data_IF_713872286802
#
_entry.id   IF_713872286802
#
_cell.length_a   1.000
_cell.length_b   1.000
_cell.length_c   1.000
_cell.angle_alpha   90.00
_cell.angle_beta   90.00
_cell.angle_gamma   90.00
#
_symmetry.space_group_name_H-M   'P 1'
#
loop_
_entity.id
_entity.type
_entity.pdbx_description
1 polymer ?
#
# COMPACT_ATOMS: atom_id res chain seq x y z
N UNK A 1 -14.63 -7.01 -17.64
CA UNK A 1 -16.12 -6.75 -17.33
C UNK A 1 -16.86 -5.18 -17.09
N UNK A 2 -17.53 -5.40 -17.31
CA UNK A 2 -18.27 -3.82 -17.35
C UNK A 2 -19.44 -4.05 -16.08
N UNK A 3 -19.59 -3.58 -15.14
CA UNK A 3 -19.99 -3.59 -14.17
C UNK A 3 -20.78 -2.24 -13.53
N UNK A 4 -21.88 -2.47 -12.63
CA UNK A 4 -22.67 -1.35 -12.41
C UNK A 4 -22.64 -1.31 -11.05
N UNK A 5 -22.51 -0.57 -10.04
CA UNK A 5 -22.22 -0.92 -8.63
C UNK A 5 -22.04 0.87 -7.96
N UNK A 6 -23.03 0.75 -7.22
CA UNK A 6 -23.34 2.40 -6.12
C UNK A 6 -22.06 2.24 -5.72
N UNK A 7 -21.85 3.54 -5.28
CA UNK A 7 -20.03 4.08 -4.51
C UNK A 7 -20.86 4.96 -3.24
N UNK A 8 -20.67 5.28 -2.14
CA UNK A 8 -20.67 6.06 -1.05
C UNK A 8 -20.05 7.32 -2.02
N UNK A 9 -20.04 8.88 -2.00
CA UNK A 9 -19.92 10.22 -2.22
C UNK A 9 -18.95 10.19 -1.97
N UNK A 10 -17.87 9.92 -0.85
CA UNK A 10 -16.50 9.79 -0.68
C UNK A 10 -15.49 8.83 -1.31
N UNK A 11 -16.04 7.78 -1.33
CA UNK A 11 -15.44 6.46 -2.26
C UNK A 11 -15.65 7.24 -3.46
N UNK A 12 -16.81 7.47 -4.28
CA UNK A 12 -16.48 8.07 -5.56
C UNK A 12 -15.84 9.31 -5.53
N UNK A 13 -15.57 10.13 -4.78
CA UNK A 13 -14.78 11.36 -4.84
C UNK A 13 -13.07 11.06 -4.79
N UNK A 14 -12.98 10.07 -4.00
CA UNK A 14 -11.50 8.98 -3.77
C UNK A 14 -10.68 8.82 -5.01
N UNK A 15 -11.90 7.58 -5.94
CA UNK A 15 -11.77 7.02 -6.98
C UNK A 15 -11.59 8.17 -8.19
N UNK A 16 -12.28 9.65 -8.22
CA UNK A 16 -12.51 10.38 -9.27
C UNK A 16 -10.56 11.18 -8.52
N UNK A 17 -10.58 11.58 -7.61
CA UNK A 17 -8.73 12.28 -7.72
C UNK A 17 -7.70 11.27 -7.92
N UNK A 18 -8.24 9.92 -7.46
CA UNK A 18 -7.16 8.84 -7.87
C UNK A 18 -6.71 8.93 -9.19
N UNK A 19 -7.93 9.08 -9.89
CA UNK A 19 -7.84 9.16 -11.52
C UNK A 19 -7.52 9.63 -11.89
N UNK A 20 -7.53 11.34 -11.93
CA UNK A 20 -7.08 12.29 -12.10
C UNK A 20 -5.33 12.17 -12.05
N UNK A 21 -4.78 12.00 -10.59
CA UNK A 21 -3.66 12.27 -10.09
C UNK A 21 -2.59 11.52 -10.97
N UNK A 22 -3.76 10.39 -11.58
CA UNK A 22 -2.77 9.63 -11.92
C UNK A 22 -2.81 9.22 -14.21
N UNK A 23 -4.09 10.20 -14.55
CA UNK A 23 -4.48 10.04 -15.68
C UNK A 23 -5.00 9.22 -16.40
N UNK A 24 -5.97 8.04 -15.19
CA UNK A 24 -6.41 7.09 -15.44
C UNK A 24 -8.06 7.69 -15.64
N UNK A 25 -8.58 6.56 -16.36
CA UNK A 25 -9.98 6.08 -16.60
C UNK A 25 -10.37 5.83 -15.39
N UNK A 26 -11.92 6.31 -14.64
CA UNK A 26 -12.15 6.08 -14.14
C UNK A 26 -12.26 4.33 -13.32
N UNK A 27 -13.07 3.78 -14.80
CA UNK A 27 -13.27 2.20 -14.50
C UNK A 27 -11.63 1.86 -13.69
N UNK A 28 -10.54 2.17 -14.43
CA UNK A 28 -9.25 1.22 -14.05
C UNK A 28 -8.62 1.99 -12.85
N UNK A 29 -8.84 3.94 -12.69
CA UNK A 29 -9.07 3.85 -11.30
C UNK A 29 -9.66 2.89 -9.82
N UNK A 30 -10.96 2.64 -10.21
CA UNK A 30 -11.14 1.75 -9.30
C UNK A 30 -10.60 0.32 -9.01
N UNK A 31 -10.51 -0.21 -10.73
CA UNK A 31 -10.26 -1.86 -10.94
C UNK A 31 -8.75 -1.60 -9.91
N UNK A 32 -7.66 -0.95 -10.03
CA UNK A 32 -6.34 -0.44 -9.21
C UNK A 32 -6.89 -0.21 -7.73
N UNK A 33 -7.75 0.16 -7.23
CA UNK A 33 -8.09 1.01 -5.92
C UNK A 33 -8.54 -0.82 -4.86
N UNK A 34 -9.08 -1.55 -5.81
CA UNK A 34 -9.97 -2.65 -5.17
C UNK A 34 -8.35 -3.85 -5.03
N UNK A 35 -7.68 -3.53 -6.30
CA UNK A 35 -7.08 -4.73 -5.90
C UNK A 35 -5.83 -4.04 -4.98
N UNK A 36 -5.39 -2.95 -4.43
CA UNK A 36 -4.44 -2.67 -3.29
C UNK A 36 -5.19 -2.68 -2.83
N UNK A 37 -6.77 -2.73 -2.35
CA UNK A 37 -7.29 -2.87 -1.22
C UNK A 37 -7.53 -4.34 -0.87
N UNK A 38 -7.58 -5.02 -1.73
CA UNK A 38 -7.59 -7.12 -1.45
C UNK A 38 -5.97 -7.79 -1.40
N UNK A 39 -4.88 -6.38 -1.30
CA UNK A 39 -3.57 -6.71 -1.20
C UNK A 39 -3.50 -6.95 0.41
N UNK A 40 -2.96 -8.28 0.89
CA UNK A 40 -3.15 -8.24 2.26
C UNK A 40 -2.36 -6.69 3.00
N UNK A 41 -2.76 -6.32 3.77
CA UNK A 41 -2.40 -4.82 4.32
C UNK A 41 -1.21 -5.29 4.97
N UNK A 42 0.24 -4.85 4.60
CA UNK A 42 1.56 -4.99 4.82
C UNK A 42 1.13 -5.32 6.38
N UNK A 43 1.02 -6.46 7.33
CA UNK A 43 0.62 -6.00 8.58
C UNK A 43 1.58 -5.53 9.67
N UNK A 44 0.93 -4.17 9.87
CA UNK A 44 1.56 -3.44 10.55
C UNK A 44 1.00 -3.48 11.91
N UNK A 45 1.87 -3.96 12.70
CA UNK A 45 1.92 -4.06 14.23
C UNK A 45 2.03 -3.54 15.08
N UNK A 46 1.84 -2.74 16.24
CA UNK A 46 1.73 -1.65 16.87
C UNK A 46 2.89 -2.75 18.29
N UNK A 47 4.16 -2.25 18.65
CA UNK A 47 4.97 -3.16 19.26
C UNK A 47 5.67 -1.62 20.30
N UNK A 48 4.50 -1.53 21.57
CA UNK A 48 4.58 -0.13 22.64
C UNK A 48 4.28 0.99 21.83
N UNK A 49 5.06 1.95 21.84
CA UNK A 49 4.29 3.41 20.81
C UNK A 49 4.72 3.65 18.90
N UNK A 50 5.61 2.27 18.55
CA UNK A 50 5.70 2.02 17.12
C UNK A 50 4.92 1.25 16.55
N UNK A 51 4.82 1.84 15.52
CA UNK A 51 4.43 1.14 14.32
C UNK A 51 4.98 0.27 13.52
N UNK A 52 5.04 -1.17 13.69
CA UNK A 52 6.09 -1.80 12.61
C UNK A 52 5.85 -2.91 12.00
N UNK A 53 6.68 -3.26 10.43
CA UNK A 53 6.25 -4.27 9.68
C UNK A 53 6.49 -5.60 10.33
N UNK A 54 5.93 -6.66 10.86
CA UNK A 54 6.35 -7.37 10.93
C UNK A 54 7.07 -8.56 9.67
N UNK A 55 8.08 -8.98 10.06
CA UNK A 55 8.86 -9.82 9.21
C UNK A 55 8.12 -10.98 9.09
N UNK A 56 7.92 -11.78 7.80
CA UNK A 56 7.77 -13.49 7.44
C UNK A 56 8.47 -13.92 8.37
N UNK A 57 7.67 -15.34 9.12
CA UNK A 57 8.47 -16.39 9.59
C UNK A 57 9.73 -16.58 9.24
N UNK A 58 10.81 -16.71 9.90
CA UNK A 58 11.91 -17.61 9.53
C UNK A 58 12.61 -16.62 8.37
N UNK A 59 12.23 -15.27 8.44
CA UNK A 59 13.32 -14.08 7.59
C UNK A 59 14.37 -13.69 8.31
N UNK A 60 15.74 -13.88 8.20
CA UNK A 60 16.86 -13.48 8.68
C UNK A 60 16.43 -12.28 9.25
N UNK A 61 17.70 -12.06 10.75
CA UNK A 61 17.67 -11.36 11.25
C UNK A 61 19.01 -10.52 10.94
N UNK A 62 18.18 -8.87 10.56
CA UNK A 62 19.40 -7.85 10.17
C UNK A 62 19.65 -7.20 11.08
N UNK A 63 21.22 -7.61 10.80
CA UNK A 63 22.35 -6.67 11.53
C UNK A 63 22.25 -5.19 11.73
N UNK A 64 22.92 -4.59 12.97
CA UNK A 64 23.18 -2.98 12.78
C UNK A 64 24.06 -2.79 11.71
N UNK A 65 25.41 -3.74 11.38
CA UNK A 65 26.17 -3.29 10.39
C UNK A 65 25.72 -3.54 9.02
N UNK A 66 24.88 -4.66 8.48
CA UNK A 66 24.02 -4.90 7.55
C UNK A 66 23.18 -3.30 6.80
N UNK A 67 22.60 -3.05 8.32
CA UNK A 67 21.64 -1.55 7.79
C UNK A 67 22.80 -0.65 7.91
N UNK A 68 24.13 -0.64 8.69
CA UNK A 68 24.60 0.53 8.14
C UNK A 68 25.48 0.78 6.91
N UNK A 69 25.97 -0.23 6.34
CA UNK A 69 26.24 -0.54 4.91
C UNK A 69 25.27 -0.54 3.54
N UNK A 70 24.21 -0.23 3.91
CA UNK A 70 22.93 -0.47 2.97
C UNK A 70 22.67 1.20 2.83
N UNK A 71 22.78 2.31 4.10
CA UNK A 71 22.70 3.53 4.12
C UNK A 71 23.76 4.58 3.71
N UNK A 72 25.59 3.67 3.51
CA UNK A 72 26.13 4.20 2.87
C UNK A 72 25.94 4.23 1.54
N UNK A 73 25.39 3.12 0.81
CA UNK A 73 25.20 3.04 -0.62
C UNK A 73 24.00 3.55 -1.18
N UNK A 74 23.07 4.43 -0.14
CA UNK A 74 22.57 5.14 -0.89
C UNK A 74 22.79 6.34 -1.60
N UNK A 75 22.68 6.94 -2.78
CA UNK A 75 22.79 7.94 -3.78
C UNK A 75 21.94 9.07 -3.18
#
# INVERSE_FOLDING_TARGET
MRTTFTLDDDAAALAQNYAKARSLRLGKAVSELIRRASTPPVGLKKKGGLWVIAAPPGAPKMTSQQVKDMIDDLP
#
